data_IF_366986662916
#
_entry.id   IF_366986662916
#
_cell.length_a   1.000
_cell.length_b   1.000
_cell.length_c   1.000
_cell.angle_alpha   90.00
_cell.angle_beta   90.00
_cell.angle_gamma   90.00
#
_symmetry.space_group_name_H-M   'P 1'
#
loop_
_entity.id
_entity.type
_entity.pdbx_description
1 polymer ?
#
# COMPACT_ATOMS: atom_id res chain seq x y z
N UNK A 1 18.83 -7.53 -1.98
CA UNK A 1 19.13 -7.20 -3.27
C UNK A 1 18.14 -6.94 -3.88
N UNK A 2 17.85 -5.59 -5.07
CA UNK A 2 16.71 -5.68 -6.34
C UNK A 2 17.33 -5.94 -7.38
N UNK A 3 16.71 -6.81 -8.32
CA UNK A 3 17.82 -7.12 -9.59
C UNK A 3 17.00 -6.12 -10.48
N UNK A 4 17.85 -5.13 -11.32
CA UNK A 4 17.14 -3.76 -12.31
C UNK A 4 17.98 -4.93 -13.45
N UNK A 5 16.97 -4.98 -14.32
CA UNK A 5 17.52 -5.67 -16.04
C UNK A 5 17.58 -4.21 -17.09
N UNK A 6 18.70 -3.52 -16.50
CA UNK A 6 19.61 -2.84 -17.36
C UNK A 6 20.67 -3.17 -18.02
N UNK A 7 20.54 -4.09 -19.35
CA UNK A 7 21.16 -4.29 -20.28
C UNK A 7 21.79 -2.87 -21.13
N UNK A 8 22.90 -2.27 -20.53
CA UNK A 8 23.79 -1.14 -21.12
C UNK A 8 25.00 -1.80 -22.09
N UNK A 9 24.28 -1.44 -23.31
CA UNK A 9 25.12 -1.70 -24.68
C UNK A 9 26.29 -0.66 -24.62
N UNK A 10 28.05 -0.63 -24.17
CA UNK A 10 28.67 0.33 -24.22
C UNK A 10 29.26 0.30 -25.44
N UNK A 11 28.99 1.27 -26.78
CA UNK A 11 28.92 1.47 -27.92
C UNK A 11 30.61 0.70 -28.36
N UNK A 12 31.63 1.35 -27.24
CA UNK A 12 32.91 1.77 -27.62
C UNK A 12 33.83 0.30 -27.20
N UNK A 13 33.30 -0.55 -26.72
CA UNK A 13 34.23 -1.56 -25.74
C UNK A 13 33.71 -3.07 -26.45
N UNK A 14 32.37 -3.24 -27.44
CA UNK A 14 31.68 -4.40 -27.59
C UNK A 14 31.78 -5.39 -26.48
N UNK A 15 32.05 -5.53 -25.41
CA UNK A 15 32.08 -6.25 -24.22
C UNK A 15 30.36 -5.90 -23.83
N UNK A 16 29.35 -7.13 -23.19
CA UNK A 16 28.53 -6.54 -22.13
C UNK A 16 29.07 -6.69 -20.90
N UNK A 17 28.59 -5.51 -19.89
CA UNK A 17 28.92 -4.84 -19.06
C UNK A 17 27.85 -4.98 -18.13
N UNK A 18 27.92 -6.13 -17.31
CA UNK A 18 26.56 -6.61 -15.98
C UNK A 18 27.41 -6.13 -14.79
N UNK A 19 26.71 -5.79 -13.74
CA UNK A 19 27.15 -5.57 -12.42
C UNK A 19 26.20 -4.24 -11.83
N UNK A 20 26.23 -4.95 -10.45
CA UNK A 20 24.79 -4.08 -9.18
C UNK A 20 25.33 -2.50 -9.58
N UNK A 21 26.66 -2.58 -9.80
CA UNK A 21 26.76 -1.16 -10.28
C UNK A 21 25.66 -0.20 -11.20
N UNK A 22 25.51 -1.12 -12.14
CA UNK A 22 24.18 -0.02 -12.92
C UNK A 22 22.83 -0.43 -12.10
N UNK A 23 22.18 -1.04 -11.20
CA UNK A 23 21.21 -1.41 -10.70
C UNK A 23 21.20 -0.01 -9.84
N UNK A 24 21.78 0.11 -9.01
CA UNK A 24 22.00 1.48 -8.08
C UNK A 24 21.53 2.45 -8.61
N UNK A 25 21.94 3.53 -9.48
CA UNK A 25 20.95 4.90 -10.23
C UNK A 25 19.33 4.36 -10.28
N UNK A 26 19.34 2.90 -11.09
CA UNK A 26 18.10 2.59 -11.39
C UNK A 26 16.68 2.29 -10.28
N UNK A 27 17.44 1.55 -9.38
CA UNK A 27 16.43 1.86 -7.87
C UNK A 27 16.14 3.08 -7.34
N UNK A 28 17.80 4.18 -7.15
CA UNK A 28 17.10 5.12 -6.94
C UNK A 28 16.79 6.09 -7.59
N UNK A 29 16.41 6.18 -9.26
CA UNK A 29 15.21 6.65 -9.69
C UNK A 29 13.76 6.11 -9.26
N UNK A 30 13.89 5.01 -9.86
CA UNK A 30 12.68 3.99 -9.12
C UNK A 30 12.09 4.66 -7.72
N UNK A 31 12.72 4.42 -6.56
CA UNK A 31 12.73 5.27 -5.42
C UNK A 31 12.31 7.06 -5.85
N UNK A 32 12.71 7.80 -6.29
CA UNK A 32 12.59 8.76 -6.74
C UNK A 32 10.86 9.19 -7.66
N UNK A 33 10.25 8.36 -8.15
CA UNK A 33 9.30 8.41 -8.32
C UNK A 33 7.86 8.01 -7.69
N UNK A 34 8.51 6.74 -6.84
CA UNK A 34 7.34 6.32 -5.96
C UNK A 34 7.09 7.55 -5.13
N UNK A 35 8.60 8.28 -4.26
CA UNK A 35 8.50 9.32 -3.41
C UNK A 35 7.85 10.82 -3.89
N UNK A 36 7.68 10.58 -5.44
CA UNK A 36 6.74 11.75 -5.88
C UNK A 36 5.39 11.39 -5.88
N UNK A 37 5.12 9.77 -6.32
CA UNK A 37 3.68 9.69 -5.92
C UNK A 37 2.83 9.94 -4.65
N UNK A 38 4.06 9.37 -3.88
CA UNK A 38 3.84 9.46 -2.02
C UNK A 38 4.75 10.08 -1.33
N UNK A 39 4.85 11.14 -1.42
CA UNK A 39 5.66 12.40 -1.00
C UNK A 39 6.13 11.60 0.72
N UNK A 40 5.17 11.14 1.27
CA UNK A 40 5.23 11.45 2.76
C UNK A 40 5.20 9.87 2.99
N UNK A 41 5.57 9.14 2.48
CA UNK A 41 6.40 7.50 2.36
C UNK A 41 8.06 7.97 2.93
N UNK A 42 7.69 7.41 4.25
CA UNK A 42 9.33 7.04 5.04
C UNK A 42 10.13 6.29 4.77
N UNK A 43 11.61 6.13 4.59
CA UNK A 43 12.80 4.66 4.27
C UNK A 43 11.88 3.69 3.95
N UNK A 44 11.32 3.18 5.02
CA UNK A 44 10.64 1.72 5.56
C UNK A 44 9.30 1.40 4.64
N UNK A 45 8.45 2.46 4.35
CA UNK A 45 7.44 2.33 3.67
C UNK A 45 7.64 2.36 2.19
N UNK A 46 8.86 3.26 2.01
CA UNK A 46 9.16 3.92 0.27
C UNK A 46 9.64 2.36 -0.26
N UNK A 47 10.76 1.55 0.69
CA UNK A 47 11.75 0.29 0.57
C UNK A 47 10.37 -1.05 0.10
N UNK A 48 9.36 -0.71 1.42
CA UNK A 48 8.53 -1.41 0.97
C UNK A 48 7.74 -1.89 0.26
N UNK A 49 7.44 -1.07 -0.68
CA UNK A 49 6.61 -0.30 -1.54
C UNK A 49 7.72 -1.01 -2.71
N UNK A 50 9.03 -0.67 -3.15
CA UNK A 50 9.67 -0.69 -4.07
C UNK A 50 9.79 -2.74 -4.41
N UNK A 51 10.09 -3.00 -2.95
CA UNK A 51 10.24 -4.31 -2.44
C UNK A 51 9.06 -5.58 -2.86
N UNK A 52 7.74 -5.20 -2.64
CA UNK A 52 7.15 -5.93 -2.87
C UNK A 52 6.33 -5.96 -4.05
N UNK A 53 6.63 -5.10 -4.70
CA UNK A 53 6.02 -4.57 -6.62
C UNK A 53 6.90 -5.65 -7.30
N UNK A 54 8.03 -6.22 -6.91
CA UNK A 54 8.80 -6.59 -7.49
C UNK A 54 8.48 -7.80 -8.75
N UNK A 55 8.60 -7.77 -9.53
CA UNK A 55 8.60 -9.57 -10.45
C UNK A 55 8.99 -10.47 -9.66
N UNK A 56 8.68 -11.53 -9.20
CA UNK A 56 9.22 -12.52 -8.57
C UNK A 56 9.88 -12.93 -10.08
N UNK A 57 11.30 -13.66 -9.79
CA UNK A 57 12.34 -14.11 -10.65
C UNK A 57 12.59 -15.86 -10.21
N UNK A 58 12.51 -16.73 -10.45
CA UNK A 58 12.75 -17.87 -10.67
C UNK A 58 14.19 -18.23 -9.66
N UNK A 59 14.85 -17.36 -9.29
CA UNK A 59 15.97 -17.51 -8.50
C UNK A 59 16.16 -16.28 -7.21
N UNK A 60 15.30 -16.70 -6.32
CA UNK A 60 15.56 -15.49 -5.03
C UNK A 60 16.70 -15.63 -4.61
N UNK A 61 18.09 -16.63 -4.63
CA UNK A 61 19.22 -16.40 -4.03
C UNK A 61 20.12 -15.30 -5.51
N UNK A 62 19.71 -15.53 -6.37
CA UNK A 62 20.53 -14.66 -7.34
C UNK A 62 19.47 -13.48 -7.29
N UNK A 63 18.58 -13.24 -7.37
CA UNK A 63 17.51 -11.74 -7.43
C UNK A 63 17.32 -11.11 -6.23
N UNK A 64 16.96 -11.72 -5.32
CA UNK A 64 16.55 -11.54 -3.83
C UNK A 64 14.74 -11.01 -3.60
N UNK A 65 14.32 -10.20 -4.42
CA UNK A 65 13.06 -10.22 -4.19
C UNK A 65 12.20 -9.80 -5.84
N UNK A 66 13.31 -10.00 -6.55
CA UNK A 66 12.78 -10.13 -8.10
C UNK A 66 13.07 -8.85 -8.81
N UNK A 67 12.90 -8.98 -9.99
CA UNK A 67 13.13 -7.56 -11.19
C UNK A 67 12.41 -6.26 -10.67
N UNK A 68 13.18 -5.12 -10.15
CA UNK A 68 12.01 -3.36 -10.11
C UNK A 68 11.32 -3.70 -10.97
N UNK A 69 9.88 -3.41 -10.77
CA UNK A 69 8.37 -3.22 -11.82
C UNK A 69 8.32 -1.53 -11.16
N UNK A 70 8.58 -0.87 -11.96
CA UNK A 70 8.26 0.77 -11.46
C UNK A 70 6.97 1.42 -11.69
N UNK A 71 6.05 0.42 -12.69
CA UNK A 71 5.13 0.76 -13.13
C UNK A 71 3.92 0.08 -11.70
N UNK A 72 4.39 -0.97 -11.35
CA UNK A 72 3.70 -1.20 -10.09
C UNK A 72 4.30 -0.45 -9.08
N UNK A 73 5.18 -0.51 -8.53
CA UNK A 73 5.58 0.28 -7.36
C UNK A 73 4.48 2.03 -7.21
N UNK A 74 4.98 2.87 -7.98
CA UNK A 74 3.95 4.07 -8.42
C UNK A 74 2.50 3.95 -8.10
N UNK A 75 1.97 2.72 -8.34
CA UNK A 75 0.43 2.15 -7.78
C UNK A 75 0.42 2.14 -6.16
N UNK A 76 1.17 2.27 -5.25
CA UNK A 76 1.51 1.72 -3.94
C UNK A 76 2.17 0.12 -3.61
N UNK A 77 2.09 -0.07 -2.29
CA UNK A 77 2.47 -1.26 -1.99
C UNK A 77 1.98 -2.79 -2.60
N UNK A 78 2.31 -3.76 -2.81
CA UNK A 78 1.52 -4.58 -3.21
C UNK A 78 1.71 -5.74 -1.92
N UNK A 79 2.49 -5.94 -0.82
CA UNK A 79 2.87 -6.57 0.75
C UNK A 79 3.15 -5.71 1.75
N UNK A 80 2.38 -6.01 2.46
CA UNK A 80 2.40 -5.15 3.89
C UNK A 80 3.15 -6.66 4.97
N UNK A 81 4.67 -6.59 5.08
CA UNK A 81 5.00 -7.64 5.30
C UNK A 81 5.88 -7.49 6.50
N UNK A 82 6.18 -7.75 7.79
CA UNK A 82 6.96 -7.56 9.46
C UNK A 82 8.42 -7.67 8.82
N UNK A 83 8.77 -8.70 7.78
CA UNK A 83 10.11 -8.62 7.91
C UNK A 83 10.07 -7.16 7.35
N UNK A 84 9.45 -6.61 6.71
CA UNK A 84 9.96 -4.97 5.95
C UNK A 84 9.60 -4.15 6.74
N UNK A 85 8.73 -4.52 7.37
CA UNK A 85 8.52 -3.13 8.76
C UNK A 85 9.27 -3.16 9.76
N UNK A 86 10.30 -3.74 9.96
CA UNK A 86 10.88 -4.70 11.11
C UNK A 86 9.88 -4.80 12.56
N UNK A 87 9.02 -5.51 12.16
CA UNK A 87 8.23 -5.78 13.36
C UNK A 87 7.49 -4.85 13.33
N UNK A 88 7.25 -3.83 13.10
CA UNK A 88 6.05 -2.65 12.88
C UNK A 88 5.03 -2.85 11.56
N UNK A 89 4.09 -1.64 11.78
CA UNK A 89 3.08 -1.82 11.36
C UNK A 89 3.26 -1.10 9.84
N UNK A 90 2.56 -1.35 9.12
CA UNK A 90 2.72 -0.61 7.68
C UNK A 90 2.36 1.05 7.94
N UNK A 91 3.06 2.11 8.30
CA UNK A 91 2.61 3.26 8.12
C UNK A 91 2.45 4.22 7.23
N UNK A 92 1.03 4.78 7.29
CA UNK A 92 0.55 5.55 6.45
C UNK A 92 0.35 6.94 7.14
N UNK A 93 1.47 7.93 7.26
CA UNK A 93 1.34 9.29 7.81
C UNK A 93 0.92 10.00 6.48
N UNK A 94 -0.03 10.20 6.49
CA UNK A 94 -0.92 11.43 5.56
C UNK A 94 0.11 13.00 5.74
N UNK A 95 0.10 13.66 6.73
CA UNK A 95 0.57 14.80 7.47
C UNK A 95 -0.61 15.40 7.15
N UNK A 96 -0.78 16.93 7.83
CA UNK A 96 -1.96 17.63 7.72
C UNK A 96 -2.39 18.21 6.85
N UNK A 97 -2.31 18.03 5.63
CA UNK A 97 -2.47 18.75 4.50
C UNK A 97 -3.89 18.40 3.97
N UNK A 98 -4.47 16.96 4.40
CA UNK A 98 -5.38 16.46 3.93
C UNK A 98 -5.72 15.84 2.52
N UNK A 99 -4.21 15.61 2.07
CA UNK A 99 -4.00 15.30 0.59
C UNK A 99 -4.75 13.81 0.56
N UNK A 100 -5.19 13.82 -0.84
CA UNK A 100 -5.68 12.17 -0.50
C UNK A 100 -4.78 11.57 -1.79
N UNK A 101 -4.63 10.12 -1.14
CA UNK A 101 -3.50 9.23 -1.79
C UNK A 101 -4.45 8.15 -2.48
N UNK A 102 -3.99 7.21 -3.63
CA UNK A 102 -4.70 5.25 -3.64
C UNK A 102 -3.90 4.61 -3.81
N UNK A 103 -4.24 3.54 -3.24
CA UNK A 103 -3.11 2.40 -3.33
C UNK A 103 -3.86 1.33 -4.18
N UNK A 104 -3.82 1.23 -5.58
CA UNK A 104 -4.14 0.69 -6.74
C UNK A 104 -3.62 -0.85 -6.74
N UNK A 105 -2.75 -1.12 -6.20
CA UNK A 105 -2.01 -2.42 -5.92
C UNK A 105 -3.09 -3.25 -5.57
N UNK A 106 -3.54 -5.09 -5.63
CA UNK A 106 -3.89 -5.84 -4.67
C UNK A 106 -2.69 -6.26 -3.81
N UNK A 107 -3.12 -5.91 -2.47
CA UNK A 107 -2.11 -5.88 -1.08
C UNK A 107 -2.29 -7.07 -0.44
N UNK A 108 -1.51 -7.81 -0.26
CA UNK A 108 -1.25 -9.36 0.56
C UNK A 108 -0.32 -9.13 1.94
N UNK A 109 0.14 -10.12 2.92
CA UNK A 109 0.92 -10.25 4.21
C UNK A 109 0.32 -10.07 4.98
N UNK A 110 1.15 -10.05 6.25
CA UNK A 110 0.30 -10.32 7.67
C UNK A 110 0.94 -9.21 9.05
N UNK A 111 1.52 -7.83 7.92
CA UNK A 111 1.39 -6.66 8.89
C UNK A 111 -0.06 -5.84 9.04
N UNK A 112 -0.48 -5.27 9.98
CA UNK A 112 -1.36 -4.09 10.25
C UNK A 112 -0.56 -2.98 9.46
N UNK A 113 -2.35 -2.05 9.00
CA UNK A 113 -2.26 -0.84 8.29
C UNK A 113 -2.33 -0.08 9.87
N UNK A 114 -1.70 1.01 9.72
CA UNK A 114 -1.51 2.46 10.82
C UNK A 114 -1.78 3.31 9.54
N UNK A 115 -3.55 4.00 9.67
CA UNK A 115 -3.62 5.06 9.11
C UNK A 115 -3.40 6.30 10.11
N UNK A 116 -2.52 7.11 9.37
CA UNK A 116 -2.71 8.48 10.77
C UNK A 116 -2.68 9.64 9.97
N UNK A 117 -2.19 10.80 10.27
CA UNK A 117 -2.48 12.05 9.78
C UNK A 117 -3.94 12.44 9.27
N UNK A 118 -4.08 13.81 8.54
CA UNK A 118 -5.72 14.36 8.39
C UNK A 118 -6.11 13.80 7.06
N UNK A 119 -4.87 13.46 6.26
CA UNK A 119 -5.07 13.03 4.62
C UNK A 119 -5.92 11.85 4.27
N UNK A 120 -6.58 11.14 3.27
CA UNK A 120 -7.67 10.32 2.91
C UNK A 120 -6.53 9.26 2.30
N UNK A 121 -6.65 7.82 2.17
CA UNK A 121 -6.14 6.98 1.93
C UNK A 121 -6.56 6.18 1.58
N UNK A 122 -6.86 6.18 0.17
CA UNK A 122 -7.74 4.92 -0.56
C UNK A 122 -6.99 3.42 -0.94
N UNK A 123 -7.78 2.47 -0.58
CA UNK A 123 -7.59 1.16 -0.74
C UNK A 123 -8.52 0.72 -1.71
N UNK A 124 -8.28 0.55 -3.51
CA UNK A 124 -8.84 0.09 -4.21
C UNK A 124 -8.77 -1.02 -4.84
N UNK A 125 -7.71 -1.88 -4.64
CA UNK A 125 -6.98 -3.31 -5.19
C UNK A 125 -8.18 -4.21 -4.16
N UNK A 126 -7.97 -5.85 -4.50
CA UNK A 126 -8.45 -6.84 -3.40
C UNK A 126 -7.22 -6.98 -2.59
N UNK A 127 -7.67 -6.48 -1.24
CA UNK A 127 -6.61 -6.64 -0.25
C UNK A 127 -7.00 -7.66 1.05
N UNK A 128 -5.59 -8.55 0.48
CA UNK A 128 -5.96 -10.21 1.47
C UNK A 128 -4.94 -10.21 2.34
N UNK A 129 -4.22 -8.88 2.98
CA UNK A 129 -2.98 -9.33 4.37
C UNK A 129 -4.27 -9.45 5.23
N UNK A 130 -3.65 -9.61 6.75
CA UNK A 130 -4.21 -10.65 7.75
C UNK A 130 -4.08 -9.81 9.02
N UNK A 131 -3.48 -8.77 8.70
CA UNK A 131 -2.82 -7.86 9.34
C UNK A 131 -4.58 -6.25 10.01
N UNK A 132 -4.58 -6.27 11.03
CA UNK A 132 -5.89 -4.75 10.93
C UNK A 132 -5.84 -3.57 10.36
N UNK A 133 -6.66 -2.96 9.95
CA UNK A 133 -6.16 -1.38 9.34
C UNK A 133 -7.01 -0.67 10.74
N UNK A 134 -6.11 0.18 11.58
CA UNK A 134 -5.88 0.99 12.47
C UNK A 134 -6.24 2.36 11.81
N UNK A 135 -7.21 2.65 12.07
CA UNK A 135 -7.19 4.07 11.58
C UNK A 135 -7.26 5.25 12.42
N UNK A 136 -6.09 6.23 12.95
CA UNK A 136 -6.25 6.70 14.11
C UNK A 136 -6.78 8.48 13.77
N UNK A 137 -6.38 8.87 12.48
CA UNK A 137 -7.20 10.24 11.82
C UNK A 137 -7.15 10.10 9.97
N UNK A 138 -7.37 10.73 9.91
CA UNK A 138 -8.73 11.37 8.29
C UNK A 138 -9.13 10.28 8.10
N UNK A 139 -8.70 9.80 6.68
CA UNK A 139 -9.82 8.80 6.24
C UNK A 139 -9.13 7.93 6.07
N UNK A 140 -9.75 6.72 6.01
CA UNK A 140 -9.35 5.18 5.09
C UNK A 140 -10.76 5.02 4.27
N UNK A 141 -10.25 5.05 2.82
CA UNK A 141 -11.36 4.74 1.98
C UNK A 141 -11.55 3.86 1.17
N UNK A 142 -12.53 2.43 1.27
CA UNK A 142 -12.22 1.14 1.09
C UNK A 142 -13.23 0.88 -0.63
N UNK A 143 -12.70 0.97 -1.60
CA UNK A 143 -13.44 1.06 -2.97
C UNK A 143 -13.30 -0.44 -3.51
N UNK A 144 -12.34 -0.66 -3.69
CA UNK A 144 -12.19 -2.23 -3.78
C UNK A 144 -12.43 -3.41 -2.26
N UNK A 145 -11.83 -4.28 -1.95
CA UNK A 145 -11.71 -4.99 -0.71
C UNK A 145 -10.96 -4.75 0.37
N UNK A 146 -10.56 -5.44 1.57
CA UNK A 146 -9.71 -5.92 2.41
C UNK A 146 -10.39 -6.98 3.47
N UNK A 147 -9.61 -7.89 3.30
CA UNK A 147 -10.17 -9.08 4.40
C UNK A 147 -9.81 -8.95 5.78
N UNK A 148 -9.25 -8.22 6.38
CA UNK A 148 -8.94 -8.11 7.87
C UNK A 148 -9.78 -6.69 8.27
N UNK A 149 -10.16 -6.72 9.59
CA UNK A 149 -10.52 -5.95 10.21
C UNK A 149 -10.54 -4.15 10.02
N UNK A 150 -11.30 -3.40 10.72
CA UNK A 150 -10.81 -2.05 10.69
C UNK A 150 -11.41 -1.43 12.25
N UNK A 151 -10.30 -0.67 12.94
CA UNK A 151 -10.55 -0.30 14.16
C UNK A 151 -10.31 1.22 13.64
N UNK A 152 -11.84 2.27 13.39
CA UNK A 152 -11.41 3.70 13.71
C UNK A 152 -11.78 4.18 14.65
N UNK A 153 -10.41 5.44 15.44
CA UNK A 153 -10.73 6.06 16.10
C UNK A 153 -11.62 7.58 15.84
N UNK A 154 -12.23 8.17 16.91
CA UNK A 154 -12.67 9.36 17.46
C UNK A 154 -12.56 10.49 16.20
N UNK A 155 -11.14 10.45 15.47
CA UNK A 155 -11.16 11.75 14.47
C UNK A 155 -10.90 10.92 13.35
N UNK A 156 -10.96 9.83 13.05
CA UNK A 156 -11.03 8.89 11.99
C UNK A 156 -12.21 9.10 11.15
N UNK A 157 -11.99 8.76 9.85
CA UNK A 157 -13.49 8.51 9.06
C UNK A 157 -12.76 6.66 8.48
N UNK A 158 -14.04 5.85 8.16
CA UNK A 158 -13.82 4.66 7.68
C UNK A 158 -15.30 5.06 6.39
N UNK A 159 -14.37 5.26 5.29
CA UNK A 159 -15.21 5.28 4.45
C UNK A 159 -15.29 3.53 3.37
N UNK A 160 -16.42 3.62 2.92
CA UNK A 160 -16.48 2.32 1.63
C UNK A 160 -17.63 2.99 0.91
N UNK A 161 -16.74 3.25 -0.40
CA UNK A 161 -17.74 2.98 -1.81
C UNK A 161 -17.84 1.98 -2.97
N UNK A 162 -19.39 1.50 -2.19
CA UNK A 162 -19.10 -0.22 -2.94
C UNK A 162 -18.05 -1.27 -2.33
N UNK A 163 -17.03 -0.60 -1.30
CA UNK A 163 -16.43 -1.25 -0.66
C UNK A 163 -16.37 -2.66 0.26
N UNK A 164 -15.75 -3.57 0.38
CA UNK A 164 -15.73 -4.46 1.20
C UNK A 164 -15.19 -5.37 2.06
N UNK A 165 -15.49 -4.83 3.48
CA UNK A 165 -14.82 -5.34 4.77
C UNK A 165 -15.13 -6.63 4.96
N UNK A 166 -13.88 -7.76 5.17
CA UNK A 166 -14.04 -9.14 5.46
C UNK A 166 -14.42 -9.22 6.69
N UNK A 167 -14.08 -8.26 7.56
CA UNK A 167 -14.08 -8.79 9.03
C UNK A 167 -14.93 -7.65 10.07
N UNK A 168 -14.52 -7.66 11.18
CA UNK A 168 -15.02 -6.38 12.11
C UNK A 168 -15.18 -4.88 12.30
N UNK A 169 -15.82 -4.15 12.07
CA UNK A 169 -15.47 -2.70 12.36
C UNK A 169 -15.62 -2.47 13.91
N UNK A 170 -14.63 -1.93 14.34
CA UNK A 170 -14.78 -1.30 15.57
C UNK A 170 -14.69 0.24 15.51
N UNK A 171 -15.98 0.91 15.75
CA UNK A 171 -15.76 2.09 15.26
C UNK A 171 -16.32 3.20 16.62
N UNK A 172 -15.03 3.88 16.69
CA UNK A 172 -15.42 5.28 17.92
C UNK A 172 -15.56 6.56 16.91
N UNK A 173 -14.80 6.06 15.62
CA UNK A 173 -15.01 7.99 14.71
C UNK A 173 -16.34 7.82 13.97
N UNK A 174 -16.15 8.12 12.96
CA UNK A 174 -17.50 8.40 11.91
C UNK A 174 -17.72 7.41 10.81
N UNK A 175 -18.14 6.49 10.63
CA UNK A 175 -18.65 5.51 9.02
C UNK A 175 -19.63 6.33 7.89
N UNK A 176 -18.62 5.74 7.00
CA UNK A 176 -19.40 6.51 5.53
C UNK A 176 -19.65 5.17 4.42
N UNK A 177 -21.03 4.92 4.46
CA UNK A 177 -21.13 4.00 3.02
C UNK A 177 -21.61 4.90 1.70
N UNK A 178 -20.92 4.97 1.12
CA UNK A 178 -21.08 5.55 -0.46
C UNK A 178 -21.48 4.28 -1.41
N UNK A 179 -21.81 4.94 -2.78
CA UNK A 179 -22.20 4.28 -4.12
C UNK A 179 -23.30 3.29 -3.64
N UNK A 180 -23.29 2.04 -3.84
CA UNK A 180 -24.02 1.06 -3.54
C UNK A 180 -24.17 0.67 -2.03
N UNK A 181 -23.08 1.25 -1.31
CA UNK A 181 -23.48 1.31 0.35
C UNK A 181 -21.77 0.35 1.10
N UNK A 182 -21.63 0.07 2.16
CA UNK A 182 -20.59 -0.56 2.59
C UNK A 182 -20.97 -1.60 2.60
N UNK A 183 -19.96 -3.05 1.92
CA UNK A 183 -20.81 -4.67 2.49
C UNK A 183 -19.78 -4.84 3.60
N UNK A 184 -20.09 -5.98 4.72
CA UNK A 184 -18.70 -6.45 5.79
C UNK A 184 -19.42 -7.52 6.01
N UNK A 185 -18.48 -8.62 5.93
CA UNK A 185 -18.77 -9.82 5.48
C UNK A 185 -19.63 -10.45 6.95
N UNK A 186 -20.59 -10.99 6.58
CA UNK A 186 -21.41 -11.66 7.39
C UNK A 186 -22.62 -11.10 8.41
N UNK A 187 -22.87 -9.63 7.24
CA UNK A 187 -23.83 -8.89 7.67
C UNK A 187 -24.71 -8.23 6.05
N UNK A 188 -25.59 -7.59 6.54
CA UNK A 188 -26.51 -6.96 5.24
C UNK A 188 -25.77 -6.08 5.04
N UNK A 189 -25.56 -5.24 4.16
CA UNK A 189 -25.15 -3.56 3.83
C UNK A 189 -25.34 -2.90 4.41
N UNK A 190 -24.83 -1.73 4.45
CA UNK A 190 -25.15 -0.83 4.95
C UNK A 190 -25.17 0.43 3.75
N UNK A 191 -26.50 0.72 3.50
CA UNK A 191 -26.60 1.65 2.32
C UNK A 191 -26.70 3.10 2.43
N UNK A 192 -26.68 3.70 0.89
CA UNK A 192 -25.91 4.85 1.35
C UNK A 192 -26.44 5.91 1.95
N UNK A 193 -26.14 6.79 2.48
CA UNK A 193 -26.90 7.83 3.64
C UNK A 193 -27.06 7.17 4.99
N UNK A 194 -26.93 6.04 5.41
CA UNK A 194 -26.54 5.83 6.89
C UNK A 194 -25.82 6.07 7.48
N UNK A 195 -25.58 7.44 8.41
CA UNK A 195 -24.18 8.05 9.06
C UNK A 195 -24.94 7.09 10.55
N UNK A 196 -24.07 6.33 10.64
CA UNK A 196 -23.79 5.79 12.10
C UNK A 196 -22.88 7.02 12.94
N UNK A 197 -23.51 7.71 13.85
CA UNK A 197 -22.61 8.34 14.68
C UNK A 197 -22.83 7.49 16.23
N UNK A 198 -21.74 7.17 16.97
CA UNK A 198 -22.32 6.41 18.13
C UNK A 198 -22.62 7.58 19.19
#
# INVERSE_FOLDING_TARGET
MLGSSGDFQSKVAGRRMEGTSFSAPVVSAAAALVKQAYPWMNAIALRQTILSTTKPNEDRNTYGWGVLDISKAVQGPALFDKQLTLGGNFIADLGIDKNAYTFNNDIAGNTDLLKTGTGSLTLSGTNTYTGDNQVEYGELNITGSVRAGVVVESFATLRADNGKIGDNINNSGTLIAAGKGMAIAGHDPIELGATMRK
#
